data_IF_263380338661
#
_entry.id   IF_263380338661
#
_cell.length_a   1.000
_cell.length_b   1.000
_cell.length_c   1.000
_cell.angle_alpha   90.00
_cell.angle_beta   90.00
_cell.angle_gamma   90.00
#
_symmetry.space_group_name_H-M   'P 1'
#
loop_
_entity.id
_entity.type
_entity.pdbx_description
1 polymer ?
#
# COMPACT_ATOMS: atom_id res chain seq x y z
N UNK A 1 0.92 15.05 -11.03
CA UNK A 1 -0.05 14.04 -10.23
C UNK A 1 0.81 13.11 -9.14
N UNK A 2 0.46 12.72 -8.39
CA UNK A 2 1.13 11.48 -7.71
C UNK A 2 0.99 10.29 -8.64
N UNK A 3 1.90 9.02 -8.54
CA UNK A 3 1.46 7.60 -9.49
C UNK A 3 0.49 7.25 -9.13
N UNK A 4 -0.48 6.75 -9.68
CA UNK A 4 -1.63 5.92 -10.04
C UNK A 4 -1.62 4.44 -9.34
N UNK A 5 -1.97 3.77 -7.78
CA UNK A 5 -1.28 2.69 -7.97
C UNK A 5 -1.84 1.33 -8.93
N UNK A 6 -2.40 1.68 -9.71
CA UNK A 6 -2.99 0.63 -11.37
C UNK A 6 -1.86 0.91 -11.83
N UNK A 7 -1.10 1.97 -12.15
CA UNK A 7 0.32 2.14 -12.77
C UNK A 7 1.42 1.53 -12.32
N UNK A 8 1.26 1.51 -10.73
CA UNK A 8 2.15 0.74 -10.00
C UNK A 8 2.46 -0.27 -10.20
N UNK A 9 0.78 -1.48 -10.20
CA UNK A 9 0.37 -2.72 -9.94
C UNK A 9 0.64 -3.08 -11.54
N UNK A 10 0.58 -2.32 -12.69
CA UNK A 10 0.63 -2.91 -14.11
C UNK A 10 2.11 -2.81 -14.22
N UNK A 11 2.95 -2.53 -13.39
CA UNK A 11 4.54 -2.43 -13.66
C UNK A 11 5.19 -3.44 -13.05
N UNK A 12 4.76 -3.30 -11.55
CA UNK A 12 5.05 -4.94 -11.16
C UNK A 12 4.33 -6.02 -11.27
N UNK A 13 3.58 -6.38 -12.06
CA UNK A 13 3.10 -7.12 -11.98
C UNK A 13 3.91 -7.62 -13.81
N UNK A 14 4.37 -6.74 -14.23
CA UNK A 14 4.85 -6.78 -15.56
C UNK A 14 6.86 -7.33 -14.95
N UNK A 15 7.38 -7.16 -14.28
CA UNK A 15 8.23 -7.37 -13.69
C UNK A 15 8.60 -8.81 -13.25
N UNK A 16 7.53 -8.71 -12.64
CA UNK A 16 6.99 -10.19 -11.81
C UNK A 16 6.75 -11.15 -12.85
N UNK A 17 6.29 -10.97 -13.65
CA UNK A 17 5.91 -11.67 -15.26
C UNK A 17 7.15 -12.12 -15.34
N UNK A 18 8.11 -11.32 -15.94
CA UNK A 18 9.62 -11.70 -16.40
C UNK A 18 10.48 -12.04 -15.50
N UNK A 19 11.14 -13.68 -15.98
CA UNK A 19 11.99 -14.08 -15.26
C UNK A 19 13.34 -13.48 -14.96
N UNK A 20 13.64 -12.75 -16.54
CA UNK A 20 14.99 -12.21 -16.06
C UNK A 20 14.78 -10.87 -15.15
N UNK A 21 13.75 -10.31 -15.33
CA UNK A 21 13.48 -9.00 -14.61
C UNK A 21 13.44 -9.30 -13.30
N UNK A 22 12.43 -10.09 -12.97
CA UNK A 22 11.71 -10.97 -11.29
C UNK A 22 13.46 -11.31 -10.90
N UNK A 23 14.26 -12.16 -11.31
CA UNK A 23 15.25 -12.65 -10.49
C UNK A 23 16.55 -11.60 -9.96
N UNK A 24 16.81 -10.40 -10.91
CA UNK A 24 17.37 -9.34 -10.73
C UNK A 24 16.47 -7.95 -9.85
N UNK A 25 15.11 -8.49 -9.95
CA UNK A 25 15.23 -6.88 -9.50
C UNK A 25 14.20 -7.29 -7.88
N UNK A 26 13.53 -8.53 -7.42
CA UNK A 26 13.22 -8.89 -6.59
C UNK A 26 13.67 -9.00 -5.30
N UNK A 27 14.93 -9.61 -5.46
CA UNK A 27 15.90 -9.47 -4.12
C UNK A 27 16.43 -8.02 -4.22
N UNK A 28 16.40 -7.34 -4.86
CA UNK A 28 16.91 -5.56 -4.51
C UNK A 28 15.53 -4.97 -3.84
N UNK A 29 14.22 -5.39 -4.03
CA UNK A 29 12.83 -4.86 -3.72
C UNK A 29 13.21 -5.77 -1.79
N UNK A 30 13.43 -7.14 -1.70
CA UNK A 30 13.31 -7.65 -0.54
C UNK A 30 14.57 -6.24 0.22
N UNK A 31 15.73 -6.08 0.14
CA UNK A 31 16.92 -5.29 0.31
C UNK A 31 16.37 -4.29 0.82
N UNK A 32 15.50 -3.07 0.02
CA UNK A 32 15.13 -2.05 -0.15
C UNK A 32 13.86 -2.17 1.26
N UNK A 33 13.05 -3.02 0.97
CA UNK A 33 12.32 -3.05 2.08
C UNK A 33 12.55 -3.34 3.56
N UNK A 34 13.56 -4.09 3.71
CA UNK A 34 14.40 -4.64 5.13
C UNK A 34 14.89 -2.92 5.48
N UNK A 35 15.51 -2.12 4.13
CA UNK A 35 16.44 -0.80 5.09
C UNK A 35 15.23 0.44 5.01
N UNK A 36 14.01 -0.03 4.63
CA UNK A 36 12.93 1.06 4.79
C UNK A 36 12.33 1.07 6.52
N UNK A 37 12.68 0.22 7.19
CA UNK A 37 12.73 -0.08 8.42
C UNK A 37 11.36 -0.18 9.07
N UNK A 38 10.60 0.83 8.70
CA UNK A 38 8.77 0.52 8.82
C UNK A 38 8.20 -0.63 9.34
N UNK A 39 8.49 -1.86 8.88
CA UNK A 39 8.56 -3.43 9.77
C UNK A 39 9.30 -3.29 11.85
N UNK A 40 9.64 -2.75 11.73
CA UNK A 40 10.92 -2.27 13.12
C UNK A 40 9.95 -0.56 14.04
N UNK A 41 8.93 -1.20 13.27
CA UNK A 41 8.07 0.01 14.13
C UNK A 41 6.59 -0.45 13.75
N UNK A 42 6.24 -1.90 13.35
CA UNK A 42 5.43 -2.85 13.84
C UNK A 42 4.05 -2.45 12.60
N UNK A 43 4.79 -1.72 11.72
CA UNK A 43 3.77 -1.41 10.51
C UNK A 43 3.75 -2.28 9.71
N UNK A 44 2.93 -1.88 8.40
CA UNK A 44 2.44 -2.78 6.99
C UNK A 44 3.07 -2.02 6.22
N UNK A 45 3.22 -1.92 4.57
CA UNK A 45 3.87 -1.26 3.78
C UNK A 45 2.56 -0.61 3.63
N UNK A 46 1.11 -1.19 3.48
CA UNK A 46 -0.11 0.19 3.52
C UNK A 46 -0.66 0.56 4.30
N UNK A 47 -0.09 0.80 5.54
CA UNK A 47 -0.20 1.96 6.69
C UNK A 47 0.95 3.02 5.87
N UNK A 48 2.05 3.13 5.57
CA UNK A 48 2.40 4.29 4.95
C UNK A 48 1.52 5.05 4.02
N UNK A 49 1.07 4.47 3.33
CA UNK A 49 -0.24 5.31 2.30
C UNK A 49 -0.78 6.39 2.75
N UNK A 50 0.01 7.65 2.03
CA UNK A 50 -0.71 9.23 2.23
C UNK A 50 -2.19 8.93 2.17
N UNK A 51 -2.71 9.33 3.11
CA UNK A 51 -4.67 9.24 3.08
C UNK A 51 -5.34 10.31 3.00
N UNK A 52 -4.68 11.66 2.85
CA UNK A 52 -5.19 13.01 2.51
C UNK A 52 -5.90 13.20 0.67
N UNK A 53 -6.43 12.07 0.36
CA UNK A 53 -7.19 12.18 -0.80
C UNK A 53 -8.19 11.26 -0.58
N UNK A 54 -9.25 11.46 -1.49
CA UNK A 54 -10.29 11.00 -2.05
C UNK A 54 -10.69 9.25 -2.04
N UNK A 55 -9.61 8.62 -2.81
CA UNK A 55 -9.09 7.49 -2.93
C UNK A 55 -8.72 6.52 -1.93
N UNK A 56 -7.93 6.91 -1.53
CA UNK A 56 -8.05 6.33 0.15
C UNK A 56 -8.79 6.85 1.35
N UNK A 57 -9.28 7.71 1.20
CA UNK A 57 -10.07 7.66 2.16
C UNK A 57 -12.16 6.83 1.83
N UNK A 58 -11.70 6.91 0.38
CA UNK A 58 -12.90 5.52 -0.13
C UNK A 58 -12.23 3.89 0.18
N UNK A 59 -11.48 4.52 0.13
CA UNK A 59 -10.75 2.48 0.23
C UNK A 59 -10.87 2.48 1.92
N UNK A 60 -10.23 3.07 2.58
CA UNK A 60 -10.33 2.98 3.99
C UNK A 60 -11.79 2.85 4.30
N UNK A 61 -12.52 3.54 4.35
CA UNK A 61 -14.02 3.40 4.48
C UNK A 61 -14.14 1.89 4.16
N UNK A 62 -14.04 1.50 3.12
CA UNK A 62 -14.32 0.18 2.45
C UNK A 62 -13.80 -1.00 3.41
N UNK A 63 -13.04 -0.54 4.35
CA UNK A 63 -11.91 -2.08 4.93
C UNK A 63 -12.91 -2.25 5.90
N UNK A 64 -12.66 -3.69 6.02
CA UNK A 64 -13.34 -4.39 7.48
C UNK A 64 -13.10 -3.76 8.63
N UNK A 65 -14.17 -3.99 9.40
CA UNK A 65 -14.02 -3.51 10.39
C UNK A 65 -12.60 -4.15 11.81
N UNK A 66 -12.00 -5.16 11.80
CA UNK A 66 -11.52 -6.13 12.26
C UNK A 66 -10.09 -5.19 11.36
N UNK A 67 -9.77 -4.93 10.28
CA UNK A 67 -8.17 -4.86 9.47
C UNK A 67 -8.12 -3.12 9.85
N UNK A 68 -9.12 -2.40 10.26
CA UNK A 68 -9.39 -0.86 10.32
C UNK A 68 -9.10 -0.95 11.78
N UNK A 69 -9.51 -1.80 12.44
CA UNK A 69 -8.88 -1.42 14.43
C UNK A 69 -7.72 -1.62 13.84
N UNK A 70 -7.00 -2.86 13.42
CA UNK A 70 -5.78 -3.32 13.33
C UNK A 70 -4.63 -2.68 12.95
N UNK A 71 -5.28 -1.88 11.64
CA UNK A 71 -4.66 -0.82 11.19
C UNK A 71 -3.99 0.06 12.29
N UNK A 72 -5.44 1.12 12.68
CA UNK A 72 -5.21 2.35 13.73
C UNK A 72 -4.17 1.76 15.37
N UNK A 73 -4.74 0.26 15.46
CA UNK A 73 -3.45 0.22 16.60
C UNK A 73 -1.95 -0.04 16.23
N UNK A 74 -1.19 -0.53 14.90
CA UNK A 74 -0.60 -0.26 14.02
C UNK A 74 0.19 1.00 14.34
N UNK A 75 -0.79 1.86 13.67
CA UNK A 75 -0.39 3.58 13.86
C UNK A 75 -0.05 4.13 15.08
N UNK A 76 -1.12 3.94 15.89
CA UNK A 76 -0.63 4.93 17.18
C UNK A 76 0.44 3.98 17.91
N UNK A 77 0.92 2.74 17.81
CA UNK A 77 2.15 1.69 18.07
C UNK A 77 3.36 2.46 17.82
N UNK A 78 3.13 2.65 16.42
CA UNK A 78 4.20 3.23 15.57
C UNK A 78 4.82 4.92 15.98
N UNK A 79 3.84 5.50 15.83
CA UNK A 79 3.92 7.23 17.01
C UNK A 79 4.28 6.85 17.88
N UNK A 80 4.16 5.74 19.09
CA UNK A 80 4.31 5.87 20.56
C UNK A 80 6.03 5.29 20.10
N UNK A 81 6.59 4.48 19.53
CA UNK A 81 7.96 4.15 19.55
C UNK A 81 8.48 5.43 18.88
N UNK A 82 8.09 5.76 17.86
CA UNK A 82 9.02 6.61 17.04
C UNK A 82 9.08 8.58 18.24
N UNK A 83 8.22 9.15 18.68
CA UNK A 83 8.27 9.60 19.90
C UNK A 83 9.04 9.38 20.98
N UNK A 84 9.32 8.20 21.09
CA UNK A 84 10.31 7.71 22.46
C UNK A 84 11.47 7.36 21.66
N UNK A 85 11.97 8.00 20.72
CA UNK A 85 13.10 7.67 19.38
C UNK A 85 13.65 5.84 19.84
N UNK A 86 12.75 5.20 20.31
CA UNK A 86 13.18 3.62 20.64
C UNK A 86 12.42 2.93 19.26
N UNK A 87 12.99 1.75 18.74
CA UNK A 87 12.26 0.65 18.15
C UNK A 87 11.20 -0.33 18.85
N UNK A 88 10.59 -0.89 18.51
CA UNK A 88 9.42 -2.00 18.98
C UNK A 88 10.52 -3.16 19.79
N UNK A 89 10.37 -4.05 20.70
CA UNK A 89 11.35 -5.50 20.56
C UNK A 89 11.40 -6.24 19.43
N UNK A 90 12.21 -7.09 19.10
CA UNK A 90 12.10 -7.44 17.44
C UNK A 90 10.92 -8.73 17.34
N UNK A 91 10.57 -9.61 18.57
CA UNK A 91 9.58 -10.03 18.55
C UNK A 91 8.10 -10.05 17.84
N UNK A 92 7.94 -8.33 18.24
CA UNK A 92 6.87 -7.40 17.46
C UNK A 92 6.76 -6.80 16.57
N UNK A 93 8.07 -7.25 15.47
CA UNK A 93 8.65 -6.68 14.54
C UNK A 93 7.62 -7.23 13.53
N UNK A 94 6.80 -6.50 12.11
CA UNK A 94 6.44 -6.81 11.54
C UNK A 94 6.87 -8.27 10.49
N UNK A 95 6.63 -9.24 10.45
CA UNK A 95 7.29 -10.32 10.01
C UNK A 95 6.92 -10.31 7.90
N UNK A 96 7.55 -10.42 7.41
CA UNK A 96 7.85 -10.61 5.73
C UNK A 96 6.21 -10.88 5.36
N UNK A 97 6.04 -12.22 6.19
CA UNK A 97 4.28 -13.03 6.04
C UNK A 97 3.20 -12.16 6.44
N UNK A 98 3.74 -11.41 6.92
CA UNK A 98 2.59 -10.51 7.72
C UNK A 98 2.27 -9.30 6.51
N UNK A 99 3.35 -8.52 6.43
CA UNK A 99 3.13 -7.54 5.52
C UNK A 99 2.42 -7.63 4.09
N UNK A 100 1.19 -7.97 4.43
CA UNK A 100 0.36 -8.43 2.64
C UNK A 100 -0.07 -6.82 2.63
N UNK A 101 -0.03 -6.47 1.34
CA UNK A 101 -0.96 -5.26 0.72
C UNK A 101 -2.29 -5.68 1.21
N UNK A 102 -3.28 -5.31 2.40
CA UNK A 102 -4.15 -5.42 2.62
C UNK A 102 -5.18 -4.30 2.03
N UNK A 103 -4.97 -2.83 2.09
CA UNK A 103 -5.68 -2.28 1.49
C UNK A 103 -5.34 -1.83 -0.05
N UNK A 104 -4.22 -2.25 -0.73
CA UNK A 104 -4.09 -2.22 -1.96
C UNK A 104 -5.71 -2.45 -2.78
N UNK A 105 -6.15 -3.56 -2.80
CA UNK A 105 -7.44 -4.11 -3.34
C UNK A 105 -8.26 -3.09 -3.56
N UNK A 106 -8.83 -2.56 -2.48
CA UNK A 106 -10.05 -1.64 -2.64
C UNK A 106 -9.52 -0.32 -2.63
N UNK A 107 -8.14 0.15 -2.96
CA UNK A 107 -7.53 1.36 -3.47
C UNK A 107 -7.36 1.14 -5.45
N UNK A 108 -7.56 0.03 -5.45
CA UNK A 108 -7.06 -0.06 -7.17
C UNK A 108 -8.90 -0.30 -7.40
N UNK A 109 -9.82 -0.73 -6.50
CA UNK A 109 -11.40 -0.92 -6.81
C UNK A 109 -11.60 1.16 -7.28
N UNK A 110 -11.09 1.53 -5.90
CA UNK A 110 -11.49 3.26 -6.22
C UNK A 110 -10.54 3.65 -7.30
N UNK A 111 -9.47 3.87 -7.28
CA UNK A 111 -9.37 4.19 -9.18
C UNK A 111 -9.48 3.77 -10.28
N UNK A 112 -10.22 2.37 -10.51
CA UNK A 112 -10.69 2.07 -11.07
C UNK A 112 -12.31 2.80 -11.42
N UNK A 113 -13.08 2.89 -10.65
CA UNK A 113 -14.58 3.42 -10.45
C UNK A 113 -14.31 4.67 -11.17
N UNK A 114 -13.08 5.88 -9.68
CA UNK A 114 -13.00 7.20 -10.77
C UNK A 114 -12.25 6.85 -11.83
N UNK A 115 -11.88 6.67 -12.38
CA UNK A 115 -11.48 6.34 -14.27
C UNK A 115 -12.80 6.16 -14.64
N UNK A 116 -13.90 5.14 -14.71
CA UNK A 116 -14.69 4.90 -15.47
C UNK A 116 -15.97 5.92 -15.45
N UNK A 117 -15.75 6.62 -14.35
CA UNK A 117 -16.50 8.02 -13.85
C UNK A 117 -15.83 8.93 -15.22
N UNK A 118 -15.19 9.00 -14.64
CA UNK A 118 -13.87 10.42 -16.08
C UNK A 118 -13.91 9.73 -17.19
N UNK A 119 -13.82 8.91 -17.96
CA UNK A 119 -14.34 7.80 -19.35
C UNK A 119 -15.57 8.53 -20.00
N UNK A 120 -17.03 8.20 -18.81
CA UNK A 120 -18.04 8.06 -18.77
C UNK A 120 -18.17 9.97 -18.91
N UNK A 121 -18.01 10.35 -18.43
CA UNK A 121 -18.32 12.45 -18.11
C UNK A 121 -17.44 12.86 -20.00
N UNK A 122 -16.58 12.23 -20.30
CA UNK A 122 -15.83 12.66 -21.47
C UNK A 122 -15.92 11.86 -22.48
N UNK A 123 -16.93 10.71 -22.95
CA UNK A 123 -17.67 10.00 -23.75
C UNK A 123 -18.01 10.97 -25.14
N UNK A 124 -17.35 10.36 -26.14
CA UNK A 124 -17.67 11.12 -27.62
C UNK A 124 -18.32 10.39 -28.45
N UNK A 125 -19.53 10.64 -28.72
CA UNK A 125 -20.33 9.81 -29.48
C UNK A 125 -20.04 10.01 -31.28
N UNK A 126 -19.73 8.79 -31.59
CA UNK A 126 -19.53 8.83 -33.23
C UNK A 126 -20.83 8.99 -34.01
N UNK A 127 -21.03 10.47 -34.61
CA UNK A 127 -21.86 10.43 -35.66
C UNK A 127 -21.69 10.16 -36.77
#
# INVERSE_FOLDING_TARGET
MPQSFSSIVKMGDYILKSPSLSRVVVPIAQQFIKYSGYRQLGLKFDDLISEENDIAQTAIRRLPEDESYSRVFRIIQAHQAEVTHHLLPTHKWTKPEEDKPYLLPYLLEAEAAVKEKEELDHLELKN
#
